data_IF_922951828629
#
_entry.id   IF_922951828629
#
_cell.length_a   1.000
_cell.length_b   1.000
_cell.length_c   1.000
_cell.angle_alpha   90.00
_cell.angle_beta   90.00
_cell.angle_gamma   90.00
#
_symmetry.space_group_name_H-M   'P 1'
#
loop_
_entity.id
_entity.type
_entity.pdbx_description
1 polymer ?
#
# COMPACT_ATOMS: atom_id res chain seq x y z
N UNK A 1 -7.87 -5.90 -28.86
CA UNK A 1 -6.63 -4.63 -28.28
C UNK A 1 -5.77 -5.42 -28.70
N UNK A 2 -4.61 -4.21 -28.43
CA UNK A 2 -3.24 -4.61 -29.46
C UNK A 2 -2.59 -5.35 -28.13
N UNK A 3 -1.33 -5.57 -28.58
CA UNK A 3 -0.06 -6.46 -27.46
C UNK A 3 0.52 -5.22 -26.70
N UNK A 4 0.78 -4.23 -27.17
CA UNK A 4 1.15 -2.77 -26.84
C UNK A 4 0.07 -2.52 -25.56
N UNK A 5 -1.14 -2.53 -26.15
CA UNK A 5 -2.21 -2.39 -25.03
C UNK A 5 -2.23 -2.84 -23.87
N UNK A 6 -2.03 -4.19 -23.92
CA UNK A 6 -1.89 -5.40 -22.87
C UNK A 6 -1.26 -4.89 -22.15
N UNK A 7 0.32 -4.57 -22.26
CA UNK A 7 1.43 -4.13 -21.77
C UNK A 7 1.27 -3.14 -21.07
N UNK A 8 0.37 -1.97 -21.25
CA UNK A 8 0.65 -0.86 -20.84
C UNK A 8 -0.67 -1.14 -19.69
N UNK A 9 -1.81 -1.43 -20.03
CA UNK A 9 -2.59 -1.69 -19.01
C UNK A 9 -2.15 -2.77 -17.33
N UNK A 10 -1.11 -3.80 -17.47
CA UNK A 10 -0.56 -4.29 -16.97
C UNK A 10 0.78 -3.49 -15.79
N UNK A 11 1.45 -2.63 -16.60
CA UNK A 11 2.19 -1.62 -16.17
C UNK A 11 1.85 -0.57 -15.09
N UNK A 12 0.32 -0.23 -15.68
CA UNK A 12 -0.11 0.87 -14.73
C UNK A 12 -1.03 0.12 -13.63
N UNK A 13 -1.75 -1.07 -13.73
CA UNK A 13 -1.84 -2.04 -12.30
C UNK A 13 -1.12 -2.56 -11.52
N UNK A 14 0.27 -2.75 -12.03
CA UNK A 14 1.22 -2.70 -11.25
C UNK A 14 1.91 -1.82 -10.70
N UNK A 15 1.46 -0.45 -10.97
CA UNK A 15 1.85 0.76 -10.28
C UNK A 15 0.21 1.44 -8.85
N UNK A 16 -0.53 1.33 -9.85
CA UNK A 16 -1.98 1.79 -8.92
C UNK A 16 -2.42 1.07 -8.20
N UNK A 17 -2.41 0.03 -8.38
CA UNK A 17 -2.79 -1.05 -7.48
C UNK A 17 -2.38 -1.16 -5.89
N UNK A 18 -0.71 -1.04 -6.20
CA UNK A 18 -0.51 -1.01 -4.64
C UNK A 18 0.12 0.61 -4.31
N UNK A 19 -0.41 1.14 -5.26
CA UNK A 19 -0.73 2.94 -4.60
C UNK A 19 -2.06 2.81 -3.51
N UNK A 20 -3.19 2.66 -4.95
CA UNK A 20 -4.69 2.92 -3.45
C UNK A 20 -4.47 1.57 -2.74
N UNK A 21 -3.84 0.70 -2.76
CA UNK A 21 -3.68 -0.58 -1.50
C UNK A 21 -3.25 0.35 -0.34
N UNK A 22 -2.04 0.88 -0.55
CA UNK A 22 -1.19 1.11 0.87
C UNK A 22 -1.73 2.59 1.12
N UNK A 23 -2.39 3.36 0.24
CA UNK A 23 -3.37 4.27 0.82
C UNK A 23 -4.41 4.20 1.56
N UNK A 24 -5.14 3.44 1.83
CA UNK A 24 -6.19 2.84 2.33
C UNK A 24 -5.82 1.81 3.28
N UNK A 25 -5.20 1.41 3.49
CA UNK A 25 -4.29 0.88 4.61
C UNK A 25 -3.59 1.75 5.42
N UNK A 26 -2.72 2.60 4.85
CA UNK A 26 -2.41 3.68 6.07
C UNK A 26 -3.56 4.87 6.38
N UNK A 27 -4.25 5.16 5.51
CA UNK A 27 -5.42 5.81 6.09
C UNK A 27 -6.50 5.09 7.53
N UNK A 28 -6.85 3.98 7.01
CA UNK A 28 -7.07 2.67 7.93
C UNK A 28 -6.48 2.80 9.45
N UNK A 29 -5.22 2.42 9.08
CA UNK A 29 -4.23 2.50 10.14
C UNK A 29 -4.51 3.83 11.04
N UNK A 30 -4.50 5.23 10.22
CA UNK A 30 -4.44 6.05 11.26
C UNK A 30 -5.98 6.50 11.62
N UNK A 31 -7.25 5.99 11.17
CA UNK A 31 -8.47 6.08 11.61
C UNK A 31 -8.74 5.56 12.99
N UNK A 32 -8.37 4.16 13.02
CA UNK A 32 -8.21 3.30 14.40
C UNK A 32 -7.30 4.03 15.18
N UNK A 33 -5.75 4.50 14.89
CA UNK A 33 -4.81 4.99 16.39
C UNK A 33 -5.60 6.35 16.63
N UNK A 34 -6.70 7.10 16.32
CA UNK A 34 -7.44 8.18 17.01
C UNK A 34 -8.00 7.77 17.96
N UNK A 35 -8.23 6.43 17.84
CA UNK A 35 -9.33 5.59 18.97
C UNK A 35 -10.72 6.42 19.04
N UNK A 36 -11.10 7.26 18.33
CA UNK A 36 -12.73 7.87 18.05
C UNK A 36 -12.88 7.66 16.58
N UNK A 37 -12.23 6.97 15.89
CA UNK A 37 -12.72 6.00 14.41
C UNK A 37 -12.94 7.25 13.41
N UNK A 38 -12.44 8.48 13.14
CA UNK A 38 -12.84 9.60 12.56
C UNK A 38 -11.66 10.27 11.84
N UNK A 39 -12.11 10.86 11.07
CA UNK A 39 -11.04 11.64 10.52
C UNK A 39 -9.92 13.23 10.71
N UNK A 40 -9.58 13.01 12.15
CA UNK A 40 -9.43 14.16 12.85
C UNK A 40 -8.08 14.18 13.12
N UNK A 41 -7.55 13.00 12.60
CA UNK A 41 -5.69 13.32 12.46
C UNK A 41 -5.20 14.23 11.60
N UNK A 42 -6.48 14.07 10.66
CA UNK A 42 -6.24 15.18 9.20
C UNK A 42 -5.74 16.84 9.48
N UNK A 43 -6.49 16.82 10.93
CA UNK A 43 -6.78 18.44 11.08
C UNK A 43 -5.17 19.03 11.63
N UNK A 44 -4.73 18.39 11.70
CA UNK A 44 -2.87 18.42 12.46
C UNK A 44 -1.91 18.54 11.35
N UNK A 45 -1.07 19.59 10.68
CA UNK A 45 0.22 18.82 9.83
C UNK A 45 0.99 18.32 10.36
N UNK A 46 0.95 18.08 11.92
CA UNK A 46 1.64 16.97 11.81
C UNK A 46 1.99 15.92 11.65
N UNK A 47 0.14 15.45 11.52
CA UNK A 47 -0.03 14.14 11.07
C UNK A 47 -0.09 13.67 9.67
N UNK A 48 -0.36 15.02 8.78
CA UNK A 48 0.38 14.44 7.85
C UNK A 48 2.12 13.91 7.27
N UNK A 49 2.64 14.84 8.46
CA UNK A 49 3.68 14.13 7.92
C UNK A 49 4.17 12.77 8.54
N UNK A 50 3.42 12.72 9.64
CA UNK A 50 3.80 10.77 9.77
C UNK A 50 2.82 10.31 8.59
N UNK A 51 1.40 10.92 8.32
CA UNK A 51 1.30 9.78 7.06
C UNK A 51 2.28 9.44 6.02
N UNK A 52 2.96 10.80 5.41
CA UNK A 52 3.33 10.50 4.27
C UNK A 52 4.69 9.38 4.63
N UNK A 53 5.39 9.54 5.57
CA UNK A 53 6.19 8.37 6.39
C UNK A 53 5.80 7.24 5.93
N UNK A 54 5.02 7.14 6.78
CA UNK A 54 3.91 5.33 6.42
C UNK A 54 3.04 5.03 5.47
N UNK A 55 2.74 6.13 4.05
CA UNK A 55 3.25 5.67 2.78
C UNK A 55 4.53 5.59 2.03
N UNK A 56 5.31 6.53 2.64
CA UNK A 56 6.69 5.81 1.81
C UNK A 56 7.62 4.86 1.88
N UNK A 57 7.07 4.00 3.11
CA UNK A 57 7.22 2.28 3.68
C UNK A 57 6.67 1.77 2.72
N UNK A 58 4.88 1.91 3.59
CA UNK A 58 3.86 0.84 2.80
C UNK A 58 4.08 0.53 0.92
N UNK A 59 3.88 1.55 0.17
CA UNK A 59 3.72 2.13 -0.78
C UNK A 59 4.73 1.02 -1.63
N UNK A 60 6.40 1.09 -1.58
CA UNK A 60 7.41 0.38 -1.82
C UNK A 60 7.63 -1.02 -1.48
N UNK A 61 7.07 -1.60 -0.19
CA UNK A 61 6.47 -2.89 0.35
C UNK A 61 5.57 -3.58 -0.59
N UNK A 62 4.54 -2.83 -1.00
CA UNK A 62 3.79 -3.32 -1.84
C UNK A 62 3.96 -3.18 -3.22
N UNK A 63 4.54 -2.61 -3.86
CA UNK A 63 5.27 -2.04 -5.15
C UNK A 63 6.14 -3.34 -5.61
N UNK A 64 6.93 -3.32 -4.40
CA UNK A 64 8.06 -4.54 -4.58
C UNK A 64 7.17 -5.93 -4.29
N UNK A 65 6.45 -6.44 -3.69
CA UNK A 65 5.75 -7.52 -3.51
C UNK A 65 4.91 -7.60 -5.08
N UNK A 66 4.13 -7.37 -5.53
CA UNK A 66 3.48 -6.98 -6.44
C UNK A 66 4.45 -7.03 -7.87
N UNK A 67 5.55 -6.56 -8.13
CA UNK A 67 6.35 -6.32 -9.13
C UNK A 67 7.23 -7.57 -9.17
N UNK A 68 8.12 -7.92 -7.66
CA UNK A 68 8.95 -9.08 -8.03
C UNK A 68 8.40 -10.86 -7.66
N UNK A 69 7.44 -10.94 -6.60
CA UNK A 69 7.06 -11.86 -6.24
C UNK A 69 5.52 -11.86 -6.83
N UNK A 70 4.39 -11.58 -7.39
CA UNK A 70 3.60 -11.88 -7.62
C UNK A 70 3.33 -11.47 -9.01
N UNK A 71 4.57 -11.23 -9.82
CA UNK A 71 4.46 -11.49 -11.63
C UNK A 71 3.47 -12.05 -12.33
N UNK A 72 2.99 -13.15 -11.26
CA UNK A 72 2.13 -14.36 -12.20
C UNK A 72 1.07 -14.30 -11.78
N UNK A 73 0.93 -13.76 -10.61
CA UNK A 73 -0.57 -13.17 -10.35
C UNK A 73 -1.46 -12.39 -10.89
N UNK A 74 -3.04 -12.15 -11.06
CA UNK A 74 -3.60 -11.39 -12.08
C UNK A 74 -4.81 -11.21 -11.02
N UNK A 75 -5.30 -10.06 -10.96
CA UNK A 75 -6.58 -8.98 -10.78
C UNK A 75 -6.82 -9.62 -9.24
N UNK A 76 -8.10 -9.87 -8.33
CA UNK A 76 -8.00 -9.65 -6.84
C UNK A 76 -7.39 -10.49 -6.38
N UNK A 77 -7.11 -11.79 -6.54
CA UNK A 77 -6.18 -12.81 -5.62
C UNK A 77 -4.56 -11.84 -5.50
N UNK A 78 -4.40 -11.55 -6.75
CA UNK A 78 -2.95 -10.77 -6.49
C UNK A 78 -3.06 -9.83 -5.62
N UNK A 79 -4.14 -8.82 -5.99
CA UNK A 79 -4.35 -8.05 -4.55
C UNK A 79 -4.33 -8.33 -3.06
N UNK A 80 -5.39 -9.66 -3.27
CA UNK A 80 -5.49 -9.59 -1.22
C UNK A 80 -3.90 -10.40 -1.06
N UNK A 81 -3.20 -10.90 -1.72
CA UNK A 81 -2.30 -12.13 -1.60
C UNK A 81 -1.02 -10.32 -0.80
N UNK A 82 -1.12 -9.60 -1.85
CA UNK A 82 -0.33 -8.41 -1.54
C UNK A 82 -0.48 -7.83 -0.66
N UNK A 83 -1.41 -7.37 -0.56
CA UNK A 83 -2.26 -6.57 1.06
C UNK A 83 -1.59 -8.05 2.72
N UNK A 84 -2.27 -8.97 2.28
CA UNK A 84 -2.02 -9.55 3.32
C UNK A 84 -0.37 -9.82 3.96
N UNK A 85 0.59 -9.67 2.91
CA UNK A 85 1.75 -9.75 2.93
C UNK A 85 2.60 -9.16 3.46
N UNK A 86 2.24 -7.62 2.98
CA UNK A 86 2.59 -6.29 3.01
C UNK A 86 2.65 -6.00 4.27
N UNK A 87 1.66 -6.39 5.00
CA UNK A 87 1.58 -5.79 6.44
C UNK A 87 2.48 -6.36 7.61
N UNK A 88 2.24 -7.39 7.64
CA UNK A 88 2.94 -8.17 8.57
C UNK A 88 4.53 -7.83 8.39
N UNK A 89 4.56 -7.98 6.75
CA UNK A 89 6.46 -7.49 6.54
C UNK A 89 6.63 -5.99 6.57
N UNK A 90 5.66 -5.20 6.53
CA UNK A 90 6.07 -3.52 7.23
C UNK A 90 6.09 -3.74 8.57
N UNK A 91 5.12 -4.48 9.35
CA UNK A 91 5.15 -4.31 11.16
C UNK A 91 6.91 -4.86 11.08
N UNK A 92 6.76 -6.08 10.83
CA UNK A 92 8.32 -6.45 11.00
C UNK A 92 9.88 -5.64 10.28
N UNK A 93 9.49 -5.04 9.58
CA UNK A 93 10.12 -3.75 9.48
C UNK A 93 10.52 -2.68 10.09
N UNK A 94 9.36 -2.50 10.67
CA UNK A 94 8.98 -1.18 11.91
C UNK A 94 9.65 -1.87 13.04
N UNK A 95 9.52 -2.98 13.28
CA UNK A 95 10.20 -3.48 14.44
C UNK A 95 11.79 -3.50 14.72
N UNK A 96 12.22 -4.05 13.31
CA UNK A 96 13.65 -4.43 13.17
C UNK A 96 14.39 -2.71 12.92
N UNK A 97 13.65 -1.98 12.39
CA UNK A 97 14.42 -0.42 12.68
C UNK A 97 14.02 0.47 13.55
N UNK A 98 13.21 0.36 14.71
CA UNK A 98 13.35 1.26 15.59
C UNK A 98 13.14 0.21 16.95
#
# INVERSE_FOLDING_TARGET
MSQAQTLQVRKTEDLITPLISALFIVMFLFFIDEGYYDFRWMKDVGNWFVFVIYMIIFFPIQWGISHFVFNKLTGWKKTAAMVGISIPLTLIFLWLVF
#
